data_IF_719944892477
#
_entry.id   IF_719944892477
#
_cell.length_a   1.000
_cell.length_b   1.000
_cell.length_c   1.000
_cell.angle_alpha   90.00
_cell.angle_beta   90.00
_cell.angle_gamma   90.00
#
_symmetry.space_group_name_H-M   'P 1'
#
loop_
_entity.id
_entity.type
_entity.pdbx_description
1 polymer ?
#
# COMPACT_ATOMS: atom_id res chain seq x y z
N UNK A 1 10.31 1.90 -0.34
CA UNK A 1 9.77 1.04 0.55
C UNK A 1 8.73 1.79 1.48
N UNK A 2 7.41 1.37 1.68
CA UNK A 2 6.49 1.21 2.23
C UNK A 2 6.67 1.58 3.95
N UNK A 3 6.90 2.47 4.62
CA UNK A 3 6.60 2.64 5.95
C UNK A 3 5.63 2.29 6.68
N UNK A 4 5.83 0.71 7.50
CA UNK A 4 4.72 0.17 8.08
C UNK A 4 4.76 0.40 9.68
N UNK A 5 3.62 0.71 9.98
CA UNK A 5 3.89 0.30 11.90
C UNK A 5 3.56 -0.69 12.10
N UNK A 6 3.41 -0.92 13.27
CA UNK A 6 3.30 -2.40 14.10
C UNK A 6 2.00 -3.04 14.28
N UNK A 7 0.81 -1.95 13.83
CA UNK A 7 -0.50 -2.16 14.13
C UNK A 7 -0.92 -2.38 12.55
N UNK A 8 -0.50 -1.77 11.52
CA UNK A 8 -0.93 -2.73 10.26
C UNK A 8 -0.06 -3.60 9.84
N UNK A 9 0.82 -3.65 10.27
CA UNK A 9 1.64 -5.50 10.18
C UNK A 9 1.01 -6.21 10.93
N UNK A 10 0.34 -5.74 11.81
CA UNK A 10 -0.35 -7.13 12.65
C UNK A 10 -1.92 -7.04 11.54
N UNK A 11 -2.40 -6.01 11.35
CA UNK A 11 -3.87 -5.95 10.51
C UNK A 11 -3.53 -6.58 9.25
N UNK A 12 -2.13 -6.50 8.51
CA UNK A 12 -2.04 -7.63 7.06
C UNK A 12 -2.02 -8.77 7.38
N UNK A 13 -1.27 -9.53 8.99
CA UNK A 13 -1.47 -11.15 9.06
C UNK A 13 -2.48 -11.14 9.62
N UNK A 14 -3.38 -10.71 9.98
CA UNK A 14 -5.37 -11.23 10.49
C UNK A 14 -5.78 -11.26 9.48
N UNK A 15 -5.37 -10.34 8.09
CA UNK A 15 -6.64 -10.37 6.80
C UNK A 15 -5.93 -11.22 5.82
N UNK A 16 -4.72 -11.63 5.76
CA UNK A 16 -3.86 -12.61 4.63
C UNK A 16 -3.24 -13.80 4.54
N UNK A 17 -3.06 -13.68 6.25
CA UNK A 17 -2.50 -15.58 6.94
C UNK A 17 -4.01 -16.10 7.33
N UNK A 18 -3.81 -17.56 6.03
CA UNK A 18 -4.83 -18.07 6.44
C UNK A 18 -5.00 -19.11 7.61
N UNK A 19 -3.78 -19.71 8.39
CA UNK A 19 -4.03 -20.27 9.30
C UNK A 19 -4.15 -19.83 10.73
N UNK A 20 -5.18 -19.64 11.47
CA UNK A 20 -5.16 -19.81 12.52
C UNK A 20 -4.13 -19.15 13.98
N UNK A 21 -3.41 -20.43 13.76
CA UNK A 21 -2.40 -20.11 14.85
C UNK A 21 -1.48 -19.34 14.97
N UNK A 22 -1.01 -19.12 13.40
CA UNK A 22 0.06 -18.78 12.60
C UNK A 22 -1.01 -16.64 13.01
N UNK A 23 -1.97 -16.72 12.97
CA UNK A 23 -2.27 -14.82 13.01
C UNK A 23 -2.44 -15.07 14.58
N UNK A 24 -2.72 -15.73 15.69
CA UNK A 24 -2.93 -15.80 17.18
C UNK A 24 -1.30 -15.61 17.57
N UNK A 25 -0.18 -16.13 16.64
CA UNK A 25 0.79 -15.55 17.18
C UNK A 25 1.75 -14.70 16.10
N UNK A 26 0.80 -14.16 15.59
CA UNK A 26 1.39 -12.78 14.73
C UNK A 26 2.34 -13.19 13.84
N UNK A 27 2.57 -13.91 13.19
CA UNK A 27 2.93 -14.81 12.35
C UNK A 27 2.53 -15.02 10.55
N UNK A 28 3.06 -14.38 10.03
CA UNK A 28 2.48 -14.48 8.24
C UNK A 28 3.22 -15.67 7.63
N UNK A 29 3.11 -16.65 6.75
CA UNK A 29 3.82 -17.89 6.25
C UNK A 29 3.77 -17.19 4.80
N UNK A 30 4.90 -18.43 3.72
CA UNK A 30 4.97 -17.85 2.64
C UNK A 30 3.79 -17.39 2.01
N UNK A 31 2.51 -18.53 1.85
CA UNK A 31 1.57 -17.79 1.43
C UNK A 31 0.48 -17.09 1.89
N UNK A 32 0.58 -16.71 3.04
CA UNK A 32 -0.14 -15.31 2.80
C UNK A 32 0.26 -14.10 2.61
N UNK A 33 1.86 -14.31 2.55
CA UNK A 33 2.68 -13.33 1.96
C UNK A 33 2.05 -13.18 0.18
N UNK A 34 2.16 -13.95 0.08
CA UNK A 34 2.20 -14.05 -1.68
C UNK A 34 0.38 -13.33 -1.92
N UNK A 35 -0.35 -14.35 -1.18
CA UNK A 35 -2.11 -13.49 -1.34
C UNK A 35 -2.00 -11.95 -1.00
N UNK A 36 -1.30 -11.43 0.11
CA UNK A 36 -1.22 -10.12 0.19
C UNK A 36 -0.49 -9.11 -0.85
N UNK A 37 0.70 -9.59 -1.83
CA UNK A 37 0.76 -9.16 -3.19
C UNK A 37 0.33 -9.39 -4.46
N UNK A 38 -0.65 -10.15 -4.22
CA UNK A 38 -1.35 -10.67 -5.27
C UNK A 38 -3.20 -10.08 -4.97
N UNK A 39 -3.21 -9.31 -3.67
CA UNK A 39 -4.43 -8.63 -3.57
C UNK A 39 -4.89 -7.65 -4.58
N UNK A 40 -6.15 -7.86 -5.47
CA UNK A 40 -6.43 -6.97 -6.56
C UNK A 40 -6.40 -5.76 -6.05
N UNK A 41 -6.43 -4.89 -4.48
CA UNK A 41 -6.22 -3.31 -4.13
C UNK A 41 -5.24 -3.15 -3.90
N UNK A 42 -3.69 -3.71 -4.08
CA UNK A 42 -2.23 -3.66 -3.84
C UNK A 42 -1.98 -3.17 -5.50
N UNK A 43 -2.15 -2.25 -5.68
CA UNK A 43 -2.39 -1.01 -6.70
C UNK A 43 -0.62 -0.88 -7.10
N UNK A 44 -0.16 -0.99 -8.35
CA UNK A 44 1.27 -0.41 -8.74
C UNK A 44 1.18 1.06 -8.66
N UNK A 45 0.30 1.59 -8.70
CA UNK A 45 -0.15 3.02 -8.95
C UNK A 45 -1.26 3.57 -8.54
N UNK A 46 -1.55 4.60 -7.71
CA UNK A 46 -3.07 5.47 -7.05
C UNK A 46 -2.69 6.96 -7.57
N UNK A 47 -3.32 7.43 -8.80
CA UNK A 47 -2.84 8.87 -8.86
C UNK A 47 -4.05 9.80 -8.28
N UNK A 48 -4.74 9.44 -7.50
CA UNK A 48 -5.74 9.98 -6.58
C UNK A 48 -5.06 10.33 -5.34
N UNK A 49 -4.17 9.55 -5.01
CA UNK A 49 -3.12 9.90 -3.65
C UNK A 49 -2.39 11.01 -3.80
N UNK A 50 -1.98 11.30 -5.13
CA UNK A 50 -1.09 11.83 -5.35
C UNK A 50 -1.98 13.73 -5.70
N UNK A 51 -1.28 14.20 -4.65
CA UNK A 51 -1.61 15.78 -4.47
C UNK A 51 -0.59 16.79 -5.35
N UNK A 52 -1.12 17.47 -6.10
CA UNK A 52 -0.20 18.18 -6.93
C UNK A 52 0.53 19.16 -6.31
N UNK A 53 1.64 19.29 -5.88
CA UNK A 53 2.16 20.97 -5.31
C UNK A 53 1.58 22.19 -6.33
N UNK A 54 0.84 22.73 -5.17
CA UNK A 54 -0.26 24.10 -5.82
C UNK A 54 1.31 24.96 -6.61
N UNK A 55 2.35 24.95 -5.61
CA UNK A 55 3.32 25.76 -6.23
C UNK A 55 3.61 25.58 -7.70
N UNK A 56 4.00 24.19 -8.29
CA UNK A 56 4.19 24.09 -9.85
C UNK A 56 3.15 24.24 -10.73
N UNK A 57 1.31 24.87 -10.14
CA UNK A 57 0.72 25.59 -10.70
C UNK A 57 1.07 27.05 -11.14
N UNK A 58 2.01 27.63 -10.42
CA UNK A 58 2.03 29.29 -10.89
C UNK A 58 3.04 29.56 -11.73
N UNK A 59 3.05 28.74 -12.48
CA UNK A 59 4.27 28.71 -13.56
C UNK A 59 3.36 29.06 -14.93
N UNK A 60 3.63 30.08 -15.94
CA UNK A 60 3.26 30.62 -17.24
C UNK A 60 2.08 29.19 -17.47
N UNK A 61 1.56 29.73 -18.56
CA UNK A 61 0.69 28.19 -19.51
C UNK A 61 1.91 27.36 -20.51
N UNK A 62 2.98 28.11 -20.67
CA UNK A 62 3.63 27.66 -21.90
C UNK A 62 4.97 26.62 -21.17
N UNK A 63 4.45 26.49 -19.90
CA UNK A 63 5.47 25.49 -18.90
C UNK A 63 4.42 24.21 -18.38
N UNK A 64 3.21 23.92 -18.65
CA UNK A 64 2.26 22.70 -18.80
C UNK A 64 2.16 21.51 -20.15
N UNK A 65 2.13 20.84 -20.33
CA UNK A 65 1.43 19.86 -21.31
C UNK A 65 0.22 20.36 -21.01
N UNK A 66 -0.70 20.61 -22.32
CA UNK A 66 -2.32 20.98 -22.57
C UNK A 66 -2.75 20.27 -23.63
#
# INVERSE_FOLDING_TARGET
MEQVDVEYAIKLIQEYEPNAECRDMLEMFFEGFVRFLNDPCNFVFVPEDIEPDPVMLNFPMGCYYV
#
